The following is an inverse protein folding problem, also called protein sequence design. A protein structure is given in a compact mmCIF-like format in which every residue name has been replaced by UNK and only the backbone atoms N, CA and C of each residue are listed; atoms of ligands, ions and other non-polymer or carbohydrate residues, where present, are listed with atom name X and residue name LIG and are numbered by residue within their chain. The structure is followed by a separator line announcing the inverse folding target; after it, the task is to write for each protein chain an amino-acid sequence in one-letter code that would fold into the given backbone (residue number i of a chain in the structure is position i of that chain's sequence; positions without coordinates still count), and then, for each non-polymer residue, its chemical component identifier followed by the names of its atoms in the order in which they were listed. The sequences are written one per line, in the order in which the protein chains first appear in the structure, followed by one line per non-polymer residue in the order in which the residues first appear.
data_IF_407491111224
#
_entry.id   IF_407491111224
#
_cell.length_a   1.000
_cell.length_b   1.000
_cell.length_c   1.000
_cell.angle_alpha   90.00
_cell.angle_beta   90.00
_cell.angle_gamma   90.00
#
_symmetry.space_group_name_H-M   'P 1'
#
loop_
_entity.id
_entity.type
_entity.pdbx_description
1 polymer ?
#
# COMPACT_ATOMS: atom_id res chain seq x y z
N UNK A 1 13.46 -30.41 14.39
CA UNK A 1 14.56 -30.49 14.28
C UNK A 1 14.80 -29.96 12.32
N UNK A 2 15.00 -28.68 12.21
CA UNK A 2 15.60 -28.66 11.06
C UNK A 2 16.84 -27.41 10.87
N UNK A 3 18.15 -27.51 10.68
CA UNK A 3 18.81 -26.39 11.06
C UNK A 3 19.46 -25.57 9.58
N UNK A 4 19.97 -24.61 10.18
CA UNK A 4 21.18 -23.89 8.92
C UNK A 4 20.48 -22.28 8.53
N UNK A 5 21.38 -21.59 7.74
CA UNK A 5 22.53 -20.95 8.61
C UNK A 5 22.77 -19.71 7.68
N UNK A 6 23.01 -18.89 8.73
CA UNK A 6 23.53 -17.38 8.07
C UNK A 6 24.05 -17.08 9.72
N UNK A 7 25.66 -16.36 9.49
CA UNK A 7 26.38 -16.07 10.37
C UNK A 7 26.17 -14.82 11.58
N UNK A 8 25.29 -14.90 12.33
CA UNK A 8 24.88 -14.39 13.90
C UNK A 8 24.23 -14.98 14.80
N UNK A 9 24.35 -14.91 15.69
CA UNK A 9 24.22 -15.93 17.00
C UNK A 9 22.74 -15.60 17.10
N UNK A 10 21.67 -16.36 16.97
CA UNK A 10 20.11 -17.08 16.71
C UNK A 10 20.37 -16.44 18.20
N UNK A 11 19.21 -15.13 18.32
CA UNK A 11 18.58 -14.75 19.77
C UNK A 11 17.87 -16.01 20.32
N UNK A 12 18.23 -16.68 21.06
CA UNK A 12 17.31 -18.02 21.96
C UNK A 12 15.97 -17.16 21.48
N UNK A 13 15.10 -18.70 21.00
CA UNK A 13 13.70 -18.54 21.79
C UNK A 13 13.30 -17.97 22.78
N UNK A 14 13.34 -18.34 24.09
CA UNK A 14 13.66 -18.32 24.88
C UNK A 14 13.63 -16.85 25.67
N UNK A 15 14.35 -15.75 25.13
CA UNK A 15 14.21 -14.32 25.29
C UNK A 15 13.85 -13.89 24.42
N UNK A 16 12.54 -13.42 23.74
CA UNK A 16 12.24 -12.84 22.94
C UNK A 16 12.37 -11.31 23.09
N UNK A 17 13.05 -9.91 22.17
CA UNK A 17 12.63 -9.10 22.60
C UNK A 17 11.96 -8.38 22.76
N UNK A 18 11.40 -7.43 23.79
CA UNK A 18 9.90 -6.99 24.06
C UNK A 18 9.39 -5.78 22.85
N UNK A 19 10.33 -5.23 22.09
CA UNK A 19 10.26 -3.99 21.33
C UNK A 19 10.84 -4.35 20.04
N UNK A 20 9.93 -3.55 19.21
CA UNK A 20 10.11 -3.61 18.02
C UNK A 20 11.41 -2.94 17.25
N UNK A 21 11.61 -1.35 18.22
CA UNK A 21 12.88 -0.82 18.19
C UNK A 21 14.17 -1.31 18.68
N UNK A 22 14.53 -2.39 19.71
CA UNK A 22 15.78 -3.16 19.53
C UNK A 22 16.07 -3.64 18.52
N UNK A 23 15.09 -4.43 17.86
CA UNK A 23 15.72 -5.06 16.58
C UNK A 23 16.30 -4.39 15.53
N UNK A 24 15.68 -2.99 15.15
CA UNK A 24 16.21 -1.79 14.29
C UNK A 24 17.33 -1.50 14.65
N UNK A 25 17.66 -1.22 16.09
CA UNK A 25 18.90 -0.57 16.85
C UNK A 25 20.20 -1.91 16.74
N UNK A 26 19.61 -2.82 16.77
CA UNK A 26 20.70 -4.29 16.60
C UNK A 26 21.01 -4.91 15.45
N UNK A 27 20.01 -4.67 14.76
CA UNK A 27 20.41 -5.67 12.93
C UNK A 27 21.21 -5.39 12.25
N UNK A 28 21.97 -5.85 11.96
CA UNK A 28 23.24 -6.18 10.80
C UNK A 28 22.73 -6.50 9.37
N UNK A 29 23.44 -6.48 8.31
CA UNK A 29 23.47 -6.73 7.40
C UNK A 29 23.32 -8.13 7.25
N UNK A 30 22.63 -8.72 6.38
CA UNK A 30 21.89 -10.06 5.99
C UNK A 30 21.00 -10.56 7.39
N UNK A 31 21.16 -9.92 8.41
CA UNK A 31 19.89 -10.51 9.29
C UNK A 31 18.60 -10.60 9.55
N UNK A 32 17.78 -11.55 9.72
CA UNK A 32 16.60 -11.88 10.39
C UNK A 32 16.30 -11.00 11.35
N UNK A 33 14.87 -10.44 11.97
CA UNK A 33 14.22 -10.85 13.10
C UNK A 33 12.39 -11.54 12.74
N UNK A 34 13.15 -12.64 13.20
CA UNK A 34 10.92 -13.06 13.37
C UNK A 34 10.52 -12.45 14.69
N UNK A 35 9.38 -11.92 14.31
CA UNK A 35 8.51 -11.43 15.53
C UNK A 35 7.76 -12.15 16.41
N UNK A 36 7.43 -12.62 17.09
CA UNK A 36 6.58 -13.70 17.77
C UNK A 36 5.21 -12.74 18.02
N UNK A 37 4.37 -14.05 18.08
CA UNK A 37 3.12 -13.70 18.40
C UNK A 37 2.52 -12.32 19.83
N UNK A 38 2.47 -11.36 19.29
CA UNK A 38 1.78 -10.28 20.43
C UNK A 38 1.76 -8.40 20.11
N UNK A 39 2.01 -7.55 20.38
CA UNK A 39 1.61 -6.49 20.19
C UNK A 39 3.19 -5.83 20.36
N UNK A 40 3.18 -4.84 19.62
CA UNK A 40 5.09 -4.41 19.97
C UNK A 40 4.95 -2.46 19.98
N UNK A 41 4.56 -2.32 21.17
CA UNK A 41 4.03 -0.47 21.09
C UNK A 41 5.24 -0.10 21.35
N UNK A 42 5.53 1.10 20.54
CA UNK A 42 6.64 1.83 21.20
C UNK A 42 6.68 2.57 22.70
N UNK A 43 7.80 2.83 23.28
CA UNK A 43 8.81 3.20 24.45
C UNK A 43 8.02 4.74 24.82
N UNK A 44 7.93 5.50 23.59
CA UNK A 44 6.76 6.53 23.81
C UNK A 44 5.47 7.02 24.19
N UNK A 45 4.97 7.75 24.52
CA UNK A 45 4.06 8.20 25.05
C UNK A 45 2.65 8.59 23.61
N UNK A 46 1.60 8.11 23.69
CA UNK A 46 0.96 7.63 23.04
C UNK A 46 0.27 9.20 22.52
N UNK A 47 -0.03 9.80 21.70
CA UNK A 47 -0.20 11.47 21.01
C UNK A 47 0.62 12.37 21.29
N UNK A 48 2.39 11.76 21.04
CA UNK A 48 3.40 12.40 21.48
C UNK A 48 4.25 12.45 20.03
N UNK A 49 5.19 13.08 19.62
CA UNK A 49 6.28 12.96 18.49
C UNK A 49 7.16 11.50 19.02
N UNK A 50 7.30 11.35 20.13
CA UNK A 50 8.07 9.99 20.48
C UNK A 50 7.07 8.52 20.33
N UNK A 51 5.84 8.42 20.03
CA UNK A 51 4.99 7.24 19.45
C UNK A 51 5.22 7.01 18.58
N UNK A 52 6.52 6.59 18.09
CA UNK A 52 6.89 5.73 17.20
C UNK A 52 7.82 4.99 16.85
N UNK A 53 8.84 4.22 15.85
CA UNK A 53 9.53 3.39 16.12
C UNK A 53 10.07 3.54 14.82
N UNK A 54 11.94 3.93 14.78
CA UNK A 54 12.22 4.33 13.53
C UNK A 54 13.46 3.67 13.23
N UNK A 55 14.09 3.07 11.95
CA UNK A 55 14.77 1.80 11.64
C UNK A 55 16.15 2.71 10.76
N UNK A 56 16.83 3.22 11.15
CA UNK A 56 17.85 3.79 10.54
C UNK A 56 19.09 3.30 9.98
N UNK A 57 18.88 1.82 10.70
CA UNK A 57 20.15 1.35 10.20
C UNK A 57 19.69 0.63 8.54
N UNK A 58 20.72 0.08 7.43
CA UNK A 58 20.50 -0.49 6.74
C UNK A 58 21.50 -1.81 6.33
N UNK A 59 20.74 -2.59 4.95
CA UNK A 59 21.32 -3.89 5.04
C UNK A 59 22.66 -3.31 3.55
N UNK A 60 22.59 -4.34 2.90
CA UNK A 60 23.61 -4.27 1.83
C UNK A 60 23.32 -4.57 0.48
N UNK A 61 23.68 -4.12 -0.53
CA UNK A 61 23.01 -5.05 -1.78
C UNK A 61 22.91 -6.30 -1.86
N UNK A 62 22.47 -7.15 -2.02
CA UNK A 62 22.22 -8.85 -1.81
C UNK A 62 22.03 -9.68 -0.52
N UNK A 63 22.04 -8.64 0.90
CA UNK A 63 22.09 -8.66 2.03
C UNK A 63 21.04 -7.74 2.60
N UNK A 64 20.00 -7.84 2.32
CA UNK A 64 18.93 -7.26 2.87
C UNK A 64 18.88 -7.40 4.84
N UNK A 65 18.40 -6.45 5.56
CA UNK A 65 18.00 -6.58 6.57
C UNK A 65 16.51 -7.18 6.64
N UNK A 66 15.92 -7.92 7.29
CA UNK A 66 14.80 -9.01 6.96
C UNK A 66 14.27 -8.53 8.76
N UNK A 67 12.32 -7.83 8.73
CA UNK A 67 11.97 -8.36 9.89
C UNK A 67 10.87 -8.86 9.30
N UNK A 68 10.18 -9.93 9.80
CA UNK A 68 9.02 -10.68 10.16
C UNK A 68 8.03 -10.98 10.78
N UNK A 69 7.12 -11.84 10.80
CA UNK A 69 6.76 -12.35 11.84
C UNK A 69 7.19 -13.66 11.93
N UNK A 70 6.77 -14.43 12.64
CA UNK A 70 7.06 -15.65 13.04
C UNK A 70 6.26 -16.25 12.47
N UNK A 71 6.68 -17.93 12.05
CA UNK A 71 5.68 -18.41 11.08
C UNK A 71 4.02 -18.92 11.74
N UNK A 72 3.06 -18.87 11.07
CA UNK A 72 2.34 -19.21 11.89
C UNK A 72 1.80 -18.25 12.62
N UNK A 73 2.09 -17.12 13.03
CA UNK A 73 1.92 -16.24 14.32
C UNK A 73 2.16 -15.03 13.94
N UNK A 74 0.75 -13.82 14.61
CA UNK A 74 0.45 -12.89 14.30
C UNK A 74 1.59 -11.66 15.20
N UNK A 75 2.25 -10.88 14.52
CA UNK A 75 2.63 -9.89 15.22
C UNK A 75 2.14 -8.12 14.75
N UNK A 76 1.52 -7.72 15.94
CA UNK A 76 0.80 -6.58 15.70
C UNK A 76 2.10 -5.40 16.22
N UNK A 77 2.27 -4.11 15.42
CA UNK A 77 3.24 -3.30 15.54
C UNK A 77 2.21 -1.99 15.48
N UNK A 78 2.40 -1.41 16.34
CA UNK A 78 1.69 -0.04 17.02
C UNK A 78 2.56 1.46 17.13
N UNK A 79 1.76 2.32 16.71
CA UNK A 79 2.39 3.55 16.43
C UNK A 79 3.16 3.79 15.25
N UNK A 80 3.78 5.10 14.90
CA UNK A 80 4.51 5.03 14.00
C UNK A 80 5.50 4.32 13.34
N UNK A 81 5.95 3.34 12.20
CA UNK A 81 6.81 3.05 11.81
C UNK A 81 7.51 3.91 10.57
N UNK A 82 8.90 4.68 11.46
CA UNK A 82 9.48 5.18 9.67
C UNK A 82 10.69 4.45 9.45
N UNK A 83 10.78 4.50 8.59
CA UNK A 83 12.05 3.72 7.69
C UNK A 83 12.77 4.42 6.73
N UNK A 84 14.53 5.24 7.36
CA UNK A 84 15.43 5.62 6.33
C UNK A 84 16.85 4.48 6.37
N UNK A 85 16.34 3.56 6.77
CA UNK A 85 17.28 2.66 6.12
C UNK A 85 17.12 2.09 4.50
N UNK A 86 18.35 1.67 4.00
CA UNK A 86 18.72 1.29 3.13
C UNK A 86 18.59 -0.63 2.97
N UNK A 87 18.01 -1.02 1.74
CA UNK A 87 18.49 -2.40 1.35
C UNK A 87 17.48 -3.47 2.93
N UNK A 88 16.47 -3.01 2.95
CA UNK A 88 15.34 -3.62 4.14
C UNK A 88 14.16 -4.17 3.32
N UNK A 89 14.01 -5.78 4.00
CA UNK A 89 12.71 -5.78 3.74
C UNK A 89 11.78 -6.01 5.03
N UNK A 90 10.28 -5.60 4.93
CA UNK A 90 9.51 -5.75 6.16
C UNK A 90 8.35 -6.61 5.41
N UNK A 91 8.45 -7.72 5.58
CA UNK A 91 7.34 -9.18 5.50
C UNK A 91 6.70 -10.05 6.19
N UNK A 92 5.39 -9.93 5.73
CA UNK A 92 4.42 -11.27 6.37
C UNK A 92 4.24 -12.15 5.34
N UNK A 93 3.54 -12.80 6.23
CA UNK A 93 2.75 -13.99 6.02
C UNK A 93 2.03 -14.33 4.85
N UNK A 94 2.00 -14.79 3.55
CA UNK A 94 0.59 -14.59 2.84
C UNK A 94 -0.48 -15.35 3.26
N UNK A 95 -1.51 -15.31 2.57
CA UNK A 95 -1.85 -14.39 1.72
C UNK A 95 -1.74 -12.84 2.07
N UNK A 96 -2.21 -11.98 2.90
CA UNK A 96 -1.48 -11.18 3.78
C UNK A 96 -1.76 -11.10 5.39
N UNK A 97 -0.84 -11.26 6.20
CA UNK A 97 -1.08 -11.53 7.61
C UNK A 97 -0.17 -12.06 8.35
N UNK A 98 -0.20 -12.09 9.48
CA UNK A 98 1.21 -12.41 10.24
C UNK A 98 2.15 -11.14 10.59
N UNK A 99 2.38 -9.96 10.08
CA UNK A 99 2.85 -8.80 10.05
C UNK A 99 1.86 -7.29 10.05
N UNK A 100 1.20 -7.06 10.95
CA UNK A 100 0.62 -6.21 10.95
C UNK A 100 0.92 -4.56 11.39
N UNK A 101 0.90 -3.72 10.90
CA UNK A 101 1.07 -2.06 11.05
C UNK A 101 -0.38 -2.00 11.61
N UNK A 102 -0.72 -1.89 12.50
CA UNK A 102 -1.89 -1.30 13.37
C UNK A 102 -1.76 0.66 13.43
N UNK A 103 -2.72 1.66 13.35
CA UNK A 103 -2.79 2.34 13.73
C UNK A 103 -3.79 2.77 15.16
N UNK A 104 -3.73 3.86 15.77
CA UNK A 104 -4.64 4.03 17.10
C UNK A 104 -6.29 3.77 16.33
N UNK A 105 -7.04 3.48 17.26
CA UNK A 105 -8.54 3.52 17.05
C UNK A 105 -8.83 4.45 18.53
N UNK A 106 -8.02 5.36 18.48
CA UNK A 106 -8.31 6.29 19.68
C UNK A 106 -8.91 7.89 19.18
N UNK A 107 -10.56 7.78 19.40
CA UNK A 107 -10.77 9.46 19.27
C UNK A 107 -9.74 10.58 19.15
N UNK A 108 -9.86 11.15 18.26
CA UNK A 108 -9.13 12.45 17.95
C UNK A 108 -9.38 13.73 19.55
N UNK A 109 -8.77 13.42 20.33
CA UNK A 109 -8.57 14.02 21.37
C UNK A 109 -8.40 15.57 21.80
N UNK A 110 -9.24 15.92 20.61
CA UNK A 110 -9.42 17.32 20.79
C UNK A 110 -8.53 18.47 20.24
N UNK A 111 -7.35 17.85 20.08
CA UNK A 111 -6.19 18.61 20.31
C UNK A 111 -5.82 18.73 19.28
N UNK A 112 -4.48 19.87 18.68
CA UNK A 112 -4.21 20.41 17.79
C UNK A 112 -3.00 19.87 17.25
N UNK A 113 -2.12 18.51 18.54
CA UNK A 113 -0.83 18.35 18.11
C UNK A 113 -0.38 17.07 18.40
N UNK A 114 -0.44 16.13 17.37
CA UNK A 114 0.05 15.10 16.94
C UNK A 114 0.31 14.86 15.75
N UNK A 115 0.13 15.87 14.87
CA UNK A 115 0.55 15.58 13.13
C UNK A 115 1.52 15.21 13.24
N UNK A 116 1.96 13.68 12.40
CA UNK A 116 3.11 13.15 12.60
C UNK A 116 2.69 11.90 12.71
N UNK A 117 2.31 10.75 12.51
CA UNK A 117 2.85 10.22 11.06
C UNK A 117 1.57 9.46 10.68
N UNK A 118 1.73 9.29 8.95
CA UNK A 118 1.13 7.93 8.23
C UNK A 118 1.66 6.87 9.78
N UNK A 119 0.87 5.56 9.04
CA UNK A 119 1.14 4.52 10.18
C UNK A 119 2.77 3.86 9.64
N UNK A 120 2.76 3.43 8.78
CA UNK A 120 4.27 3.40 7.66
C UNK A 120 4.85 4.58 7.47
N UNK A 121 5.73 5.27 7.42
CA UNK A 121 6.41 6.07 6.38
C UNK A 121 7.56 5.78 6.14
N UNK A 122 7.99 5.44 4.82
CA UNK A 122 9.32 5.52 3.92
C UNK A 122 9.78 7.04 3.48
N UNK A 123 10.90 7.16 4.50
CA UNK A 123 11.50 8.64 4.31
C UNK A 123 13.04 8.58 3.65
N UNK A 124 13.12 8.95 2.51
CA UNK A 124 14.78 9.07 1.87
C UNK A 124 15.45 7.84 1.97
N UNK A 125 14.77 6.87 1.88
CA UNK A 125 15.38 5.18 1.78
C UNK A 125 15.29 4.90 0.22
N UNK A 126 16.37 3.62 -0.34
CA UNK A 126 15.69 3.30 -1.03
C UNK A 126 16.07 1.58 -1.07
N UNK A 127 15.84 0.73 -2.19
CA UNK A 127 15.59 -0.90 -1.67
C UNK A 127 15.08 -1.44 -0.73
N UNK A 128 13.85 -0.86 -0.61
CA UNK A 128 13.03 -1.41 0.79
C UNK A 128 12.03 -1.94 -0.27
N UNK A 129 11.52 -3.37 0.23
CA UNK A 129 10.63 -4.11 0.44
C UNK A 129 9.30 -4.10 1.20
N UNK A 130 8.11 -3.90 1.22
CA UNK A 130 6.81 -3.86 1.68
C UNK A 130 6.43 -5.66 1.01
N UNK A 131 6.25 -6.51 1.34
CA UNK A 131 5.88 -7.93 1.42
C UNK A 131 5.40 -8.43 2.12
N UNK A 132 3.58 -9.42 2.08
CA UNK A 132 2.55 -9.56 2.26
C UNK A 132 2.20 -8.59 3.54
N UNK A 133 1.89 -7.64 4.15
CA UNK A 133 2.13 -6.89 5.24
C UNK A 133 0.31 -5.95 5.39
N UNK A 134 0.17 -6.40 6.32
CA UNK A 134 -1.55 -5.29 6.71
C UNK A 134 -0.63 -3.79 7.27
N UNK A 135 -1.78 -2.92 7.01
CA UNK A 135 -1.73 -1.63 7.19
C UNK A 135 -3.12 -0.87 7.32
N UNK A 136 -3.56 -0.88 8.66
CA UNK A 136 -4.84 -0.55 8.91
C UNK A 136 -5.18 0.44 9.96
N UNK A 137 -6.21 1.51 10.15
CA UNK A 137 -6.63 1.56 11.20
C UNK A 137 -5.87 3.38 12.16
N UNK A 138 -5.21 3.39 10.62
CA UNK A 138 -4.28 4.62 11.22
C UNK A 138 -5.38 5.82 11.31
N UNK A 139 -5.08 6.82 12.05
CA UNK A 139 -5.89 7.91 12.34
C UNK A 139 -5.38 9.52 11.63
N UNK A 140 -4.43 9.07 11.17
CA UNK A 140 -4.33 10.57 10.10
C UNK A 140 -3.25 10.49 8.97
N UNK A 141 -3.53 11.30 8.31
CA UNK A 141 -2.85 11.37 6.81
C UNK A 141 -3.05 10.14 6.27
N UNK A 142 -1.87 9.29 6.25
CA UNK A 142 -1.80 7.76 5.11
C UNK A 142 -1.46 6.69 6.20
N UNK A 143 -2.48 5.26 5.70
CA UNK A 143 -1.77 4.11 6.50
C UNK A 143 -0.33 3.63 5.58
N UNK A 144 0.12 4.75 4.72
CA UNK A 144 1.38 3.99 3.68
C UNK A 144 1.83 5.71 3.84
N UNK A 145 2.76 6.22 3.92
CA UNK A 145 3.61 7.42 3.23
C UNK A 145 4.79 6.87 2.52
N UNK A 146 5.24 7.41 1.13
CA UNK A 146 6.32 7.71 0.80
C UNK A 146 6.81 8.41 0.51
N UNK A 147 7.89 8.75 0.94
CA UNK A 147 8.75 10.41 0.45
C UNK A 147 10.47 10.42 0.31
N UNK A 148 10.82 11.00 -0.98
CA UNK A 148 12.50 10.89 -1.20
C UNK A 148 12.83 9.75 -1.56
N UNK A 149 11.80 8.54 -2.43
CA UNK A 149 12.74 7.01 -2.27
C UNK A 149 13.21 7.28 -3.35
N UNK A 150 13.58 5.48 -3.74
CA UNK A 150 13.84 5.22 -5.36
C UNK A 150 13.74 3.55 -4.41
N UNK A 151 13.62 3.38 -5.75
CA UNK A 151 13.82 1.38 -5.86
C UNK A 151 12.87 0.62 -4.81
N UNK A 152 11.77 1.33 -4.43
CA UNK A 152 10.68 0.71 -3.51
C UNK A 152 9.44 -0.41 -4.18
N UNK A 153 9.36 -1.32 -3.38
CA UNK A 153 8.62 -2.50 -3.80
C UNK A 153 7.50 -2.63 -2.50
N UNK A 154 6.26 -2.56 -3.40
CA UNK A 154 5.12 -2.77 -1.98
C UNK A 154 4.43 -3.89 -2.70
N UNK A 155 4.44 -4.80 -2.13
CA UNK A 155 3.96 -6.37 -2.76
C UNK A 155 2.99 -6.93 -2.33
N UNK A 156 2.24 -7.41 -2.38
CA UNK A 156 0.88 -8.33 -2.00
C UNK A 156 0.39 -7.47 -0.51
N UNK A 157 0.34 -6.77 -0.41
CA UNK A 157 0.08 -6.01 0.67
C UNK A 157 -1.78 -5.59 1.33
N UNK A 158 -2.17 -5.10 1.95
CA UNK A 158 -3.51 -4.93 2.45
C UNK A 158 -3.23 -3.72 3.34
N UNK A 159 -3.90 -3.04 3.04
CA UNK A 159 -4.12 -1.58 3.11
C UNK A 159 -5.43 -1.44 3.34
N UNK A 160 -5.74 -0.70 4.70
CA UNK A 160 -7.45 -0.88 4.41
C UNK A 160 -7.97 0.58 5.43
N UNK A 161 -8.58 0.93 6.13
CA UNK A 161 -9.91 1.78 7.17
C UNK A 161 -8.44 2.49 8.14
N UNK A 162 -7.84 2.96 6.77
CA UNK A 162 -7.10 4.11 7.01
C UNK A 162 -7.55 5.76 7.13
N UNK A 163 -7.55 6.52 7.84
CA UNK A 163 -8.41 7.66 8.08
C UNK A 163 -9.36 7.97 8.99
N UNK A 164 -9.90 9.02 9.41
CA UNK A 164 -10.63 9.53 10.31
C UNK A 164 -11.94 9.57 9.64
N UNK A 165 -13.27 8.66 9.51
CA UNK A 165 -13.96 7.95 9.20
C UNK A 165 -15.28 8.88 10.09
N UNK A 166 -14.99 9.59 11.25
CA UNK A 166 -16.04 9.94 11.99
C UNK A 166 -16.29 11.50 12.12
N UNK A 167 -15.45 12.29 11.17
CA UNK A 167 -15.39 13.24 11.44
C UNK A 167 -15.64 14.28 9.81
N UNK A 168 -16.19 15.25 9.31
CA UNK A 168 -16.05 15.77 8.35
C UNK A 168 -14.83 16.57 8.37
N UNK A 169 -14.67 17.81 9.13
CA UNK A 169 -13.30 18.38 9.16
C UNK A 169 -13.03 18.42 10.61
N UNK A 170 -11.73 18.58 10.36
CA UNK A 170 -10.41 18.61 11.39
C UNK A 170 -10.81 20.12 12.10
N UNK A 171 -9.53 19.61 13.53
CA UNK A 171 -9.70 21.17 13.97
C UNK A 171 -8.91 22.13 13.65
N UNK A 172 -8.39 21.78 12.31
CA UNK A 172 -7.83 22.92 11.65
C UNK A 172 -8.30 23.12 10.32
N UNK A 173 -9.35 22.88 9.87
CA UNK A 173 -10.15 22.92 8.72
C UNK A 173 -9.77 21.79 7.86
N UNK A 174 -8.99 20.87 7.68
CA UNK A 174 -8.94 20.21 6.73
C UNK A 174 -9.95 18.87 6.85
N UNK A 175 -9.91 18.87 5.95
CA UNK A 175 -11.35 17.49 5.25
C UNK A 175 -10.82 16.26 5.14
N UNK A 176 -10.85 15.02 6.39
CA UNK A 176 -10.01 14.08 5.93
C UNK A 176 -10.26 13.18 4.50
N UNK A 177 -11.28 13.16 4.13
CA UNK A 177 -11.74 12.70 2.54
C UNK A 177 -10.89 13.56 1.71
N UNK A 178 -10.30 14.06 1.87
CA UNK A 178 -8.98 15.04 1.27
C UNK A 178 -7.43 14.85 1.42
N UNK A 179 -7.47 14.02 3.00
CA UNK A 179 -6.17 14.52 3.29
C UNK A 179 -5.61 12.91 3.91
N UNK A 180 -6.59 11.96 4.60
CA UNK A 180 -6.41 10.40 4.87
C UNK A 180 -6.27 9.73 4.13
N UNK A 181 -5.19 9.24 3.42
CA UNK A 181 -5.08 8.87 1.98
C UNK A 181 -5.15 7.06 2.80
N UNK A 182 -4.78 5.61 1.77
CA UNK A 182 -4.70 4.78 2.04
C UNK A 182 -3.11 4.70 1.65
N UNK A 183 -2.36 4.76 0.16
CA UNK A 183 -0.96 4.88 0.08
C UNK A 183 -1.13 6.63 -0.37
N UNK A 184 -0.25 7.36 0.62
CA UNK A 184 0.04 9.08 0.03
C UNK A 184 1.51 8.51 -0.60
N UNK A 185 1.43 8.49 -1.91
CA UNK A 185 3.32 8.60 -2.44
C UNK A 185 3.50 10.36 -3.09
N UNK A 186 4.91 11.07 -2.47
CA UNK A 186 5.01 11.72 -2.83
C UNK A 186 6.30 11.67 -3.71
N UNK A 187 7.32 12.60 -3.52
CA UNK A 187 8.28 12.55 -4.62
C UNK A 187 9.20 10.79 -4.81
N UNK A 188 9.68 10.76 -5.80
CA UNK A 188 10.45 9.76 -6.07
C UNK A 188 11.05 9.57 -7.09
N UNK A 189 12.10 8.51 -7.35
CA UNK A 189 12.98 8.18 -8.64
C UNK A 189 13.07 6.67 -8.65
N UNK A 190 14.15 6.44 -9.67
CA UNK A 190 14.43 4.71 -9.78
C UNK A 190 13.27 3.83 -10.47
N UNK A 191 13.29 2.56 -9.82
CA UNK A 191 12.49 1.39 -10.12
C UNK A 191 11.26 1.24 -9.44
N UNK A 192 10.43 2.02 -8.98
CA UNK A 192 9.44 1.33 -8.02
C UNK A 192 8.41 0.81 -8.59
N UNK A 193 7.36 0.05 -7.23
CA UNK A 193 6.45 -0.72 -7.78
C UNK A 193 5.66 -1.00 -6.64
N UNK A 194 4.18 -1.04 -7.22
CA UNK A 194 3.03 -1.67 -5.87
C UNK A 194 2.19 -2.59 -6.68
N UNK A 195 2.55 -3.59 -6.68
CA UNK A 195 1.95 -4.42 -7.36
C UNK A 195 1.59 -6.10 -6.59
N UNK A 196 0.53 -6.51 -7.07
CA UNK A 196 -0.55 -7.13 -6.19
C UNK A 196 -1.41 -7.19 -4.68
N UNK A 197 -1.36 -5.63 -4.90
CA UNK A 197 -2.08 -5.35 -3.50
C UNK A 197 -3.40 -4.95 -3.63
N UNK A 198 -3.85 -5.54 -2.36
CA UNK A 198 -5.75 -4.91 -1.65
C UNK A 198 -5.34 -3.77 -1.20
N UNK A 199 -6.02 -2.68 -1.85
CA UNK A 199 -6.03 -1.60 -1.57
C UNK A 199 -7.93 -1.45 -1.15
N UNK A 200 -7.88 -0.86 0.18
CA UNK A 200 -9.57 -1.13 0.29
C UNK A 200 -9.81 0.18 1.45
N UNK A 201 -11.27 0.62 1.17
CA UNK A 201 -12.07 1.24 2.50
C UNK A 201 -11.32 2.64 3.26
N UNK A 202 -10.40 3.38 2.50
CA UNK A 202 -9.62 4.33 3.14
C UNK A 202 -10.30 5.20 2.98
N UNK A 203 -10.38 6.71 3.81
CA UNK A 203 -11.37 7.62 4.08
C UNK A 203 -10.61 8.99 3.31
N UNK A 204 -10.00 8.69 2.11
CA UNK A 204 -9.74 9.41 1.05
C UNK A 204 -9.54 8.36 -0.05
N UNK A 205 -8.58 8.76 -0.72
CA UNK A 205 -8.16 8.08 -1.88
C UNK A 205 -7.23 6.82 -0.99
N UNK A 206 -7.63 5.21 -2.15
CA UNK A 206 -6.94 4.71 -1.89
C UNK A 206 -5.50 4.74 -2.22
N UNK A 207 -5.42 5.36 -3.47
CA UNK A 207 -3.83 5.39 -3.38
C UNK A 207 -3.86 6.78 -4.38
N UNK A 208 -2.96 7.80 -3.43
CA UNK A 208 -2.36 9.38 -4.11
C UNK A 208 -1.38 9.31 -4.40
N UNK A 209 -0.91 9.80 -5.79
CA UNK A 209 0.38 9.95 -5.93
C UNK A 209 0.19 12.19 -6.21
N UNK A 210 1.40 12.33 -5.07
CA UNK A 210 1.67 13.69 -4.86
C UNK A 210 2.83 13.94 -4.12
N UNK A 211 3.50 14.80 -5.44
CA UNK A 211 4.89 15.55 -4.68
C UNK A 211 5.02 16.66 -4.33
N UNK A 212 4.09 17.52 -4.38
CA UNK A 212 4.16 19.42 -4.17
C UNK A 212 5.13 20.10 -5.23
N UNK A 213 6.27 20.17 -4.96
CA UNK A 213 7.25 20.60 -5.40
C UNK A 213 8.29 20.08 -6.10
N UNK A 214 8.36 18.49 -6.17
CA UNK A 214 9.05 17.35 -6.48
C UNK A 214 8.54 16.73 -8.05
N UNK A 215 8.70 15.05 -7.76
CA UNK A 215 8.51 14.90 -9.35
C UNK A 215 8.65 13.35 -8.79
N UNK A 216 7.48 12.62 -8.98
CA UNK A 216 6.62 11.24 -8.63
C UNK A 216 7.73 10.27 -10.53
N UNK A 217 8.88 9.90 -10.28
CA UNK A 217 8.94 8.85 -11.68
C UNK A 217 9.78 7.53 -11.29
N UNK A 218 9.11 6.95 -12.50
CA UNK A 218 9.85 5.08 -12.28
C UNK A 218 8.68 4.34 -11.28
N UNK A 219 7.67 4.81 -11.27
CA UNK A 219 6.61 4.28 -10.43
C UNK A 219 5.43 3.08 -11.47
N UNK A 220 5.50 2.15 -11.45
CA UNK A 220 4.58 0.89 -11.45
C UNK A 220 3.74 0.61 -10.65
N UNK A 221 2.11 0.52 -10.96
CA UNK A 221 1.31 0.37 -10.40
C UNK A 221 0.53 -1.24 -11.22
N UNK A 222 -0.07 -2.08 -10.81
CA UNK A 222 0.50 -3.21 -11.57
C UNK A 222 -0.60 -4.12 -10.52
N UNK A 223 -1.75 -4.98 -11.35
CA UNK A 223 -2.24 -6.15 -10.46
C UNK A 223 -2.96 -5.59 -9.07
N UNK A 224 -2.93 -4.92 -9.11
CA UNK A 224 -3.83 -4.08 -7.96
C UNK A 224 -5.39 -4.54 -7.42
N UNK A 225 -5.82 -4.28 -6.59
CA UNK A 225 -7.61 -4.55 -6.48
C UNK A 225 -7.90 -3.16 -5.81
N UNK A 226 -8.34 -2.07 -5.75
CA UNK A 226 -8.35 -0.73 -5.38
C UNK A 226 -9.86 -0.38 -5.25
N UNK A 227 -10.70 -0.23 -4.48
CA UNK A 227 -12.45 -0.47 -3.84
C UNK A 227 -12.17 0.37 -2.99
N UNK A 228 -13.68 0.63 -2.46
CA UNK A 228 -14.56 1.57 -1.42
C UNK A 228 -13.48 2.16 -0.96
N UNK A 229 -12.59 2.66 -1.55
CA UNK A 229 -12.29 4.72 -1.41
C UNK A 229 -13.26 5.48 -0.60
N UNK A 230 -13.52 6.63 0.15
CA UNK A 230 -14.74 7.50 0.10
C UNK A 230 -14.49 8.00 -0.78
N UNK A 231 -13.19 8.60 -1.35
CA UNK A 231 -12.94 9.52 -2.58
C UNK A 231 -12.20 8.67 -3.51
N UNK A 232 -12.03 9.05 -4.33
CA UNK A 232 -11.11 7.83 -5.54
C UNK A 232 -10.64 7.34 -5.33
N UNK A 233 -10.56 5.92 -6.18
CA UNK A 233 -9.59 5.10 -6.11
C UNK A 233 -8.14 5.38 -6.02
N UNK A 234 -7.85 5.85 -7.47
CA UNK A 234 -6.30 6.22 -7.62
C UNK A 234 -6.59 7.76 -8.18
N UNK A 235 -5.98 9.07 -7.19
CA UNK A 235 -5.72 10.37 -7.65
C UNK A 235 -3.92 10.27 -8.02
N UNK A 236 -4.07 10.53 -9.39
CA UNK A 236 -2.84 10.84 -10.23
C UNK A 236 -3.27 12.45 -10.41
N UNK A 237 -1.82 12.93 -9.31
CA UNK A 237 -1.94 14.40 -8.71
C UNK A 237 -0.38 15.12 -9.30
N UNK A 238 -0.48 15.90 -8.75
CA UNK A 238 0.81 16.92 -8.90
C UNK A 238 2.53 16.44 -8.95
N UNK A 239 2.79 16.34 -10.09
CA UNK A 239 4.22 15.90 -10.38
C UNK A 239 4.34 14.47 -10.63
N UNK A 240 3.03 13.53 -10.85
CA UNK A 240 3.23 12.53 -11.12
C UNK A 240 3.83 12.35 -12.92
N UNK A 241 4.73 12.05 -13.16
CA UNK A 241 5.37 12.05 -14.19
C UNK A 241 6.10 10.98 -15.02
N UNK A 242 5.61 10.60 -15.67
CA UNK A 242 5.80 9.03 -16.37
C UNK A 242 5.75 7.79 -15.75
N UNK A 243 4.76 7.51 -14.93
CA UNK A 243 4.32 6.65 -14.38
C UNK A 243 3.39 5.35 -15.42
N UNK A 244 3.13 4.13 -14.82
CA UNK A 244 2.23 2.90 -15.52
C UNK A 244 1.41 2.57 -14.25
N UNK A 245 0.41 2.66 -14.75
CA UNK A 245 -0.49 2.05 -14.20
C UNK A 245 -1.33 1.00 -14.89
N UNK A 246 -0.95 -0.35 -14.42
CA UNK A 246 -1.79 -1.78 -15.75
C UNK A 246 -2.30 -2.92 -14.92
N UNK A 247 -3.01 -2.84 -15.78
CA UNK A 247 -3.81 -4.56 -14.93
C UNK A 247 -4.53 -4.50 -13.87
N UNK A 248 -5.02 -3.06 -13.65
CA UNK A 248 -5.34 -3.15 -11.86
C UNK A 248 -6.95 -3.04 -12.20
N UNK A 249 -7.56 -3.50 -11.29
CA UNK A 249 -9.13 -3.38 -10.73
C UNK A 249 -8.97 -2.14 -10.35
N UNK A 250 -9.73 -1.09 -10.89
CA UNK A 250 -10.31 0.51 -9.86
C UNK A 250 -11.68 0.36 -9.68
N UNK A 251 -12.70 -0.43 -8.44
CA UNK A 251 -13.61 0.17 -8.97
C UNK A 251 -14.64 -0.18 -7.90
N UNK A 252 -15.71 0.48 -7.49
CA UNK A 252 -16.66 0.84 -5.99
C UNK A 252 -16.11 1.74 -5.42
N UNK A 253 -15.73 2.94 -5.64
CA UNK A 253 -14.73 3.88 -4.62
C UNK A 253 -15.65 4.94 -5.40
N UNK A 254 -15.55 6.13 -4.82
CA UNK A 254 -15.99 7.27 -4.47
C UNK A 254 -17.52 7.25 -3.42
N UNK A 255 -17.42 6.31 -2.66
CA UNK A 255 -18.39 6.11 -1.73
C UNK A 255 -19.05 7.67 -1.25
N UNK A 256 -18.28 8.53 -0.90
CA UNK A 256 -18.67 9.93 -0.33
C UNK A 256 -18.37 11.33 -1.38
N UNK A 257 -17.99 10.73 -2.39
CA UNK A 257 -17.55 12.10 -3.59
C UNK A 257 -18.20 11.48 -4.92
N UNK A 258 -18.43 12.31 -5.73
CA UNK A 258 -18.53 12.27 -6.99
C UNK A 258 -17.35 12.27 -8.44
N UNK A 259 -16.57 11.45 -7.40
CA UNK A 259 -14.97 11.45 -8.63
C UNK A 259 -15.24 10.34 -9.23
N UNK A 260 -14.05 10.24 -10.37
CA UNK A 260 -14.18 9.06 -11.10
C UNK A 260 -13.21 8.24 -10.70
N UNK A 261 -13.31 6.87 -10.93
CA UNK A 261 -12.79 5.51 -10.13
C UNK A 261 -11.17 5.96 -10.35
N UNK A 262 -10.33 6.80 -10.99
CA UNK A 262 -8.98 7.00 -11.88
C UNK A 262 -9.48 8.19 -11.64
N UNK A 263 -8.60 9.51 -10.99
CA UNK A 263 -8.71 10.67 -11.16
C UNK A 263 -7.88 11.51 -11.71
N UNK A 264 -7.51 12.18 -12.69
CA UNK A 264 -5.89 12.72 -13.55
C UNK A 264 -6.09 14.09 -13.41
N UNK A 265 -4.69 14.52 -12.38
CA UNK A 265 -5.12 16.51 -12.22
C UNK A 265 -4.37 17.03 -13.20
N UNK A 266 -4.71 18.37 -13.30
CA UNK A 266 -3.66 18.64 -14.58
C UNK A 266 -2.23 19.26 -14.58
N UNK A 267 -2.09 18.85 -13.82
CA UNK A 267 -0.29 18.76 -13.27
C UNK A 267 0.34 17.57 -13.51
N UNK A 268 -0.15 16.84 -13.64
CA UNK A 268 0.21 15.00 -13.91
C UNK A 268 0.40 15.17 -15.39
N UNK A 269 2.12 14.38 -15.69
CA UNK A 269 2.09 14.31 -17.13
C UNK A 269 2.97 13.00 -17.58
N UNK A 270 2.63 13.22 -18.64
CA UNK A 270 3.64 11.62 -19.53
C UNK A 270 3.12 10.21 -19.07
N UNK A 271 1.89 9.96 -18.12
CA UNK A 271 1.53 8.76 -17.56
C UNK A 271 0.87 8.13 -18.20
N UNK A 272 1.20 6.62 -18.37
CA UNK A 272 0.35 5.90 -18.60
C UNK A 272 -0.77 4.96 -18.41
N UNK A 273 -1.86 4.71 -18.46
CA UNK A 273 -3.39 4.41 -17.76
C UNK A 273 -3.29 3.42 -18.48
N UNK A 274 -2.93 2.00 -18.38
CA UNK A 274 -3.40 0.84 -19.78
C UNK A 274 -4.11 -0.45 -19.24
N UNK A 275 -4.81 -0.96 -20.05
CA UNK A 275 -5.08 -2.37 -19.36
C UNK A 275 -5.90 -2.32 -18.17
N UNK A 276 -6.77 -1.16 -17.07
CA UNK A 276 -7.25 -1.53 -16.45
C UNK A 276 -8.91 -1.58 -16.34
N UNK A 277 -9.67 -2.65 -15.19
CA UNK A 277 -11.22 -1.96 -14.86
C UNK A 277 -11.16 -0.74 -14.44
N UNK A 278 -11.83 0.71 -14.50
CA UNK A 278 -12.48 1.29 -13.89
C UNK A 278 -14.35 1.03 -14.28
N UNK A 279 -14.57 0.57 -13.22
CA UNK A 279 -15.84 0.48 -12.77
C UNK A 279 -16.70 1.24 -11.66
N UNK A 280 -17.99 1.64 -11.99
CA UNK A 280 -18.92 2.16 -10.73
C UNK A 280 -20.21 1.81 -10.81
N UNK A 281 -21.02 1.13 -10.19
CA UNK A 281 -22.27 1.41 -10.33
C UNK A 281 -22.97 3.25 -10.99
N UNK A 282 -22.54 3.54 -10.74
CA UNK A 282 -22.68 5.09 -11.26
C UNK A 282 -22.24 5.27 -12.17
N UNK A 283 -23.21 5.43 -13.46
CA UNK A 283 -22.09 5.34 -14.49
C UNK A 283 -21.87 6.41 -14.70
N UNK A 284 -21.69 7.81 -14.09
CA UNK A 284 -21.02 8.83 -14.44
C UNK A 284 -19.63 8.98 -13.86
N UNK A 285 -19.50 7.87 -12.98
CA UNK A 285 -18.06 7.71 -11.93
C UNK A 285 -17.64 6.75 -12.52
N UNK A 286 -17.46 6.29 -14.10
CA UNK A 286 -16.73 5.19 -14.66
C UNK A 286 -15.20 5.81 -15.27
N UNK A 287 -14.40 4.83 -15.44
CA UNK A 287 -13.50 5.43 -16.15
C UNK A 287 -12.64 5.99 -15.36
N UNK A 288 -11.52 7.11 -16.52
CA UNK A 288 -10.56 8.35 -15.82
C UNK A 288 -11.63 9.53 -15.99
N UNK A 289 -11.67 9.98 -14.78
CA UNK A 289 -11.68 11.67 -14.58
C UNK A 289 -10.92 12.13 -14.94
N UNK A 290 -10.89 13.40 -15.80
CA UNK A 290 -9.62 14.24 -16.30
C UNK A 290 -10.14 15.46 -16.28
N UNK A 291 -8.98 16.26 -15.90
CA UNK A 291 -9.47 17.82 -15.99
C UNK A 291 -8.68 18.30 -17.34
N UNK A 292 -7.91 17.76 -18.27
CA UNK A 292 -7.54 17.74 -19.12
C UNK A 292 -6.45 16.53 -20.06
N UNK A 293 -7.36 15.65 -20.59
CA UNK A 293 -6.86 14.45 -21.71
C UNK A 293 -5.83 13.99 -21.84
N UNK A 294 -5.18 14.86 -22.63
CA UNK A 294 -4.50 15.15 -23.58
C UNK A 294 -3.57 15.85 -23.52
N UNK A 295 -3.19 17.26 -22.82
CA UNK A 295 -2.62 18.65 -22.64
C UNK A 295 -1.44 18.21 -22.58
N UNK A 296 -0.34 17.08 -21.93
CA UNK A 296 0.43 16.66 -21.30
C UNK A 296 0.82 15.28 -21.32
N UNK A 297 0.79 14.52 -22.44
CA UNK A 297 1.33 13.37 -22.60
C UNK A 297 0.57 12.13 -21.95
N UNK A 298 -0.26 12.67 -21.03
CA UNK A 298 -0.98 11.14 -20.46
C UNK A 298 -1.71 10.49 -21.74
N UNK A 299 -1.17 9.10 -21.36
CA UNK A 299 -1.72 8.14 -22.20
C UNK A 299 -2.89 7.47 -21.82
N UNK A 300 -4.17 7.50 -21.98
CA UNK A 300 -5.33 6.41 -21.38
C UNK A 300 -5.72 5.17 -22.74
N UNK A 301 -5.89 4.13 -22.79
CA UNK A 301 -5.96 2.87 -23.39
C UNK A 301 -6.58 1.90 -22.84
N UNK A 302 -6.79 1.47 -23.44
CA UNK A 302 -7.27 -0.08 -23.10
C UNK A 302 -8.62 -0.15 -21.71
N UNK A 303 -9.16 0.88 -21.60
CA UNK A 303 -9.93 1.20 -19.78
C UNK A 303 -10.99 0.23 -20.27
N UNK A 304 -11.42 -0.83 -19.34
CA UNK A 304 -12.79 -1.23 -18.99
C UNK A 304 -13.76 -0.82 -18.15
N UNK A 305 -14.92 -0.66 -18.35
CA UNK A 305 -15.87 0.04 -17.74
C UNK A 305 -17.34 -0.82 -17.61
N UNK A 306 -16.74 -2.26 -17.09
CA UNK A 306 -17.37 -2.88 -16.87
C UNK A 306 -17.28 -3.57 -15.66
N UNK A 307 -18.80 -4.30 -14.97
CA UNK A 307 -18.90 -4.93 -13.47
C UNK A 307 -17.51 -6.05 -13.28
N UNK A 308 -16.50 -5.81 -12.62
CA UNK A 308 -15.33 -6.88 -12.14
C UNK A 308 -16.17 -8.64 -11.72
N UNK A 309 -17.22 -8.35 -11.68
CA UNK A 309 -18.28 -9.68 -10.98
C UNK A 309 -17.37 -10.45 -9.62
N UNK A 310 -17.08 -9.36 -8.90
CA UNK A 310 -16.50 -9.83 -7.71
C UNK A 310 -17.25 -11.30 -7.10
N UNK A 311 -16.66 -12.50 -6.33
CA UNK A 311 -17.38 -13.33 -5.91
C UNK A 311 -18.48 -12.75 -4.44
N UNK A 312 -17.95 -11.85 -3.59
CA UNK A 312 -18.65 -11.18 -2.92
C UNK A 312 -18.26 -9.80 -2.28
N UNK A 313 -18.55 -9.03 -3.01
CA UNK A 313 -18.27 -7.21 -3.33
C UNK A 313 -18.33 -6.60 -1.66
N UNK A 314 -19.56 -6.87 -0.90
CA UNK A 314 -20.23 -6.61 0.07
C UNK A 314 -19.17 -7.41 1.55
N UNK A 315 -18.89 -8.55 1.27
CA UNK A 315 -18.32 -8.87 1.81
C UNK A 315 -17.15 -9.16 2.20
N UNK A 316 -16.19 -8.37 1.13
CA UNK A 316 -15.04 -8.46 1.14
C UNK A 316 -14.02 -9.28 0.19
N UNK A 317 -14.92 -10.67 -0.48
CA UNK A 317 -14.26 -11.16 -1.51
C UNK A 317 -14.22 -10.70 -2.84
N UNK A 318 -13.17 -10.10 -2.76
CA UNK A 318 -12.75 -9.06 -4.44
C UNK A 318 -12.30 -10.87 -5.33
N UNK A 319 -12.17 -12.05 -5.21
CA UNK A 319 -11.99 -12.83 -6.21
C UNK A 319 -12.67 -12.89 -7.32
N UNK A 320 -12.70 -12.99 -8.10
CA UNK A 320 -13.38 -13.04 -9.62
C UNK A 320 -14.20 -13.94 -9.94
N UNK A 321 -15.85 -13.81 -10.02
CA UNK A 321 -16.55 -14.88 -10.45
C UNK A 321 -16.78 -14.91 -11.76
N UNK A 322 -17.02 -16.47 -11.78
CA UNK A 322 -17.38 -16.51 -13.50
C UNK A 322 -17.71 -15.71 -14.65
N UNK A 323 -16.86 -15.59 -15.57
CA UNK A 323 -17.61 -14.58 -16.57
C UNK A 323 -16.79 -13.15 -15.92
N UNK A 324 -16.58 -12.83 -15.39
CA UNK A 324 -15.91 -11.56 -15.13
C UNK A 324 -15.06 -11.48 -16.09
N UNK A 325 -14.73 -9.99 -16.52
CA UNK A 325 -14.38 -8.93 -17.97
C UNK A 325 -13.11 -9.24 -17.53
N UNK A 326 -12.51 -9.31 -16.20
CA UNK A 326 -10.69 -9.47 -15.77
C UNK A 326 -9.88 -10.45 -16.41
N UNK A 327 -10.80 -11.46 -16.33
CA UNK A 327 -10.16 -13.13 -16.89
C UNK A 327 -9.55 -13.02 -17.58
N UNK A 328 -8.62 -13.28 -17.95
CA UNK A 328 -7.25 -13.21 -19.13
C UNK A 328 -7.28 -12.42 -20.04
N UNK A 329 -7.70 -10.80 -18.78
CA UNK A 329 -7.62 -9.48 -19.64
C UNK A 329 -6.03 -8.97 -19.57
N UNK A 330 -5.19 -9.52 -18.59
CA UNK A 330 -4.06 -8.73 -18.09
C UNK A 330 -3.16 -8.67 -19.58
N UNK A 331 -2.43 -8.08 -19.76
CA UNK A 331 -1.47 -7.70 -20.80
C UNK A 331 -0.63 -8.22 -20.00
N UNK A 332 0.91 -9.44 -20.95
CA UNK A 332 1.81 -9.61 -20.72
C UNK A 332 2.85 -8.25 -20.20
N UNK A 333 2.94 -7.65 -19.23
CA UNK A 333 3.47 -6.42 -18.84
C UNK A 333 3.96 -6.91 -17.19
N UNK A 334 5.43 -7.27 -17.16
CA UNK A 334 6.47 -7.54 -15.85
C UNK A 334 5.46 -7.80 -14.55
N UNK A 335 4.78 -8.85 -14.36
CA UNK A 335 3.26 -9.06 -13.68
C UNK A 335 4.65 -9.67 -12.61
N UNK A 336 3.41 -9.76 -11.46
CA UNK A 336 3.69 -10.77 -10.70
C UNK A 336 3.99 -12.28 -10.37
N UNK A 337 4.27 -13.61 -10.49
CA UNK A 337 4.57 -14.65 -10.59
C UNK A 337 3.33 -15.42 -10.14
N UNK A 338 2.84 -14.97 -9.34
CA UNK A 338 2.05 -15.15 -8.29
C UNK A 338 0.82 -14.11 -8.00
N UNK A 339 -0.50 -14.46 -7.38
CA UNK A 339 -1.61 -13.70 -6.82
C UNK A 339 -1.51 -13.30 -5.29
N UNK A 340 -2.38 -12.79 -4.89
CA UNK A 340 -2.20 -12.50 -3.57
C UNK A 340 -2.77 -13.48 -2.47
N UNK A 341 -3.23 -14.56 -3.19
CA UNK A 341 -3.71 -16.00 -2.52
C UNK A 341 -2.50 -17.00 -2.85
N UNK A 342 -1.24 -16.52 -3.58
CA UNK A 342 -0.33 -17.17 -3.94
C UNK A 342 -0.46 -18.54 -4.85
N UNK A 343 -1.50 -17.92 -5.93
CA UNK A 343 -2.10 -18.54 -6.99
C UNK A 343 -1.11 -18.36 -8.10
N UNK A 344 -0.50 -19.20 -8.67
CA UNK A 344 0.28 -19.02 -10.43
C UNK A 344 -0.90 -18.52 -11.31
N UNK A 345 0.23 -17.40 -11.56
CA UNK A 345 -0.16 -16.34 -12.39
C UNK A 345 0.03 -17.11 -13.86
N UNK A 346 -1.16 -17.17 -15.04
CA UNK A 346 -1.03 -17.77 -16.32
C UNK A 346 -0.32 -17.03 -16.96
N UNK A 347 -0.18 -17.33 -18.57
CA UNK A 347 0.27 -16.48 -19.48
C UNK A 347 -0.31 -15.06 -19.83
N UNK A 348 -1.30 -15.35 -19.38
CA UNK A 348 -2.36 -14.11 -19.77
C UNK A 348 -3.21 -13.95 -18.41
N UNK A 349 -2.66 -13.58 -17.64
CA UNK A 349 -3.32 -12.93 -16.08
C UNK A 349 -4.72 -12.12 -15.80
N UNK A 350 -5.42 -12.92 -14.58
CA UNK A 350 -6.64 -11.69 -14.66
C UNK A 350 -6.42 -10.76 -14.18
N UNK A 351 -7.00 -9.20 -14.55
CA UNK A 351 -6.58 -8.30 -13.89
C UNK A 351 -6.52 -8.44 -12.42
N UNK A 352 -6.30 -7.55 -11.27
CA UNK A 352 -6.06 -7.18 -9.97
C UNK A 352 -5.33 -8.51 -9.41
N UNK A 353 -5.44 -7.89 -7.68
CA UNK A 353 -4.79 -9.03 -6.99
C UNK A 353 -4.75 -10.38 -6.93
N UNK A 354 -6.37 -10.65 -7.50
CA UNK A 354 -6.39 -12.20 -7.70
C UNK A 354 -6.78 -12.34 -8.81
N UNK A 355 -5.83 -14.01 -8.97
CA UNK A 355 -6.02 -14.76 -10.39
C UNK A 355 -7.44 -15.62 -10.17
N UNK A 356 -8.02 -15.61 -11.39
CA UNK A 356 -9.27 -16.31 -11.46
C UNK A 356 -9.10 -18.32 -11.49
N UNK A 357 -9.94 -18.60 -10.09
CA UNK A 357 -10.08 -20.16 -10.80
C UNK A 357 -11.18 -20.59 -10.52
N UNK A 358 -10.92 -21.39 -11.64
CA UNK A 358 -12.42 -22.04 -11.61
C UNK A 358 -12.65 -23.29 -11.05
N UNK A 359 -13.83 -23.05 -9.93
CA UNK A 359 -13.96 -24.23 -8.99
C UNK A 359 -13.80 -25.12 -9.49
N UNK A 360 -13.14 -26.57 -9.32
CA UNK A 360 -13.04 -27.62 -9.73
C UNK A 360 -14.35 -28.00 -10.43
#
# INVERSE_FOLDING_TARGET
MLSNLGFGRPIPIQAPWKHLQKAFDTLADGQVACLRGGTYEPSGAYDTPSYRQTMLRSGEPGNPIVIQNYPGETAIVLGLVVVRGNHLKLRGTPPSGGLIFQGPLGSDAGGVKGKGASQVWLDKCHNVVLDHVEIRNNDYHAGLYVSDVSDVQILSCYVHDNGRFDMETDALGQHPINVDQGIYWAASSGTNRIANCLLEHNRAANLQLFAGSGKITGLTVVENTIVKAMNSGVLIGKGADGNVFANNIVSMNSQQTNNGQIRLADDASNNVIDTNIAWCRKNNLNGVDTSTLSGRGNVVRRLMVEDPRFVNFPGGDYRLGPGSPAINAALSVDGESVDMDGVRRPSRPSLGAYEYKSSP
#
